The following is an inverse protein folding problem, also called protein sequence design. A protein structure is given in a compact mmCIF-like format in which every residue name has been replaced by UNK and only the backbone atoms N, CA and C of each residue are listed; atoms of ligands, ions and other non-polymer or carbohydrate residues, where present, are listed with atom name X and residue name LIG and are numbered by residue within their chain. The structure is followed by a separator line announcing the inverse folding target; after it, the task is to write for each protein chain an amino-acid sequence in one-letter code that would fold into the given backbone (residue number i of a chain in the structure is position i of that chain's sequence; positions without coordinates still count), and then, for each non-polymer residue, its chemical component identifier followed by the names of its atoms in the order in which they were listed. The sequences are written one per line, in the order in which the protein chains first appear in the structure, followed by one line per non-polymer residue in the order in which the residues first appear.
data_IF_445680886934
#
_entry.id   IF_445680886934
#
_cell.length_a   1.000
_cell.length_b   1.000
_cell.length_c   1.000
_cell.angle_alpha   90.00
_cell.angle_beta   90.00
_cell.angle_gamma   90.00
#
_symmetry.space_group_name_H-M   'P 1'
#
loop_
_entity.id
_entity.type
_entity.pdbx_description
1 polymer ?
#
# COMPACT_ATOMS: atom_id res chain seq x y z
N UNK A 1 31.45 -18.00 6.03
CA UNK A 1 30.76 -16.76 6.39
C UNK A 1 31.38 -15.75 6.72
N UNK A 2 31.47 -14.68 5.71
CA UNK A 2 32.79 -13.90 6.12
C UNK A 2 31.83 -12.91 6.67
N UNK A 3 32.84 -12.08 7.28
CA UNK A 3 32.32 -10.18 8.09
C UNK A 3 31.38 -9.38 7.11
N UNK A 4 32.03 -10.04 6.01
CA UNK A 4 31.45 -8.91 4.43
C UNK A 4 29.96 -9.64 4.47
N UNK A 5 29.77 -10.41 4.74
CA UNK A 5 28.03 -10.94 4.49
C UNK A 5 27.34 -10.65 5.57
N UNK A 6 27.68 -10.34 6.81
CA UNK A 6 27.09 -10.16 7.67
C UNK A 6 26.76 -8.34 7.81
N UNK A 7 27.78 -7.76 7.53
CA UNK A 7 27.80 -6.11 7.06
C UNK A 7 26.47 -5.89 5.92
N UNK A 8 26.73 -6.61 4.44
CA UNK A 8 25.70 -7.03 3.53
C UNK A 8 24.43 -7.05 3.80
N UNK A 9 24.04 -7.92 4.85
CA UNK A 9 23.06 -8.63 5.44
C UNK A 9 22.12 -7.72 6.69
N UNK A 10 23.33 -6.80 7.14
CA UNK A 10 23.08 -5.61 8.13
C UNK A 10 22.57 -4.43 7.22
N UNK A 11 23.08 -4.10 6.15
CA UNK A 11 22.70 -2.98 5.06
C UNK A 11 21.26 -3.75 4.77
N UNK A 12 21.24 -5.02 3.98
CA UNK A 12 19.66 -5.06 3.46
C UNK A 12 18.64 -4.98 4.42
N UNK A 13 18.26 -5.29 5.69
CA UNK A 13 17.85 -5.49 6.47
C UNK A 13 16.86 -3.62 6.89
N UNK A 14 18.11 -2.88 6.91
CA UNK A 14 18.30 -1.90 6.92
C UNK A 14 17.72 -0.97 6.17
N UNK A 15 17.82 -1.05 4.51
CA UNK A 15 17.10 -1.16 3.70
C UNK A 15 15.58 -1.41 3.27
N UNK A 16 15.49 -2.50 3.80
CA UNK A 16 13.75 -3.48 3.97
C UNK A 16 13.11 -2.93 4.87
N UNK A 17 13.80 -2.16 6.41
CA UNK A 17 13.01 -1.23 7.54
C UNK A 17 12.90 0.23 6.68
N UNK A 18 13.39 0.40 6.14
CA UNK A 18 13.04 1.75 5.37
C UNK A 18 12.49 1.84 4.38
N UNK A 19 12.12 0.74 3.58
CA UNK A 19 10.84 0.53 2.60
C UNK A 19 9.90 0.31 3.11
N UNK A 20 10.05 -0.55 4.36
CA UNK A 20 8.78 -0.81 5.29
C UNK A 20 7.79 0.01 6.10
N UNK A 21 8.91 1.21 6.65
CA UNK A 21 8.51 2.67 7.13
C UNK A 21 7.89 3.07 5.83
N UNK A 22 8.21 3.59 4.65
CA UNK A 22 7.59 4.46 3.62
C UNK A 22 6.19 3.76 3.15
N UNK A 23 6.17 3.04 3.19
CA UNK A 23 5.24 1.59 2.65
C UNK A 23 3.68 1.42 3.79
N UNK A 24 4.20 1.89 5.53
CA UNK A 24 3.56 1.69 6.31
C UNK A 24 2.51 2.71 6.70
N UNK A 25 2.75 3.96 6.34
CA UNK A 25 1.90 5.18 5.86
C UNK A 25 0.26 4.99 5.33
N UNK A 26 1.35 4.26 4.03
CA UNK A 26 0.18 4.31 3.11
C UNK A 26 -0.54 2.88 3.37
N UNK A 27 -0.39 1.54 3.73
CA UNK A 27 -0.90 0.45 4.55
C UNK A 27 -1.61 0.63 5.52
N UNK A 28 -1.57 1.45 6.53
CA UNK A 28 -2.34 2.16 7.56
C UNK A 28 -3.15 2.79 7.16
N UNK A 29 -3.11 3.85 6.30
CA UNK A 29 -4.54 4.62 5.77
C UNK A 29 -5.41 4.59 5.21
N UNK A 30 -5.70 2.96 4.37
CA UNK A 30 -6.58 2.48 3.89
C UNK A 30 -7.60 1.74 5.04
N UNK A 31 -7.01 1.06 5.70
CA UNK A 31 -7.88 0.26 6.85
C UNK A 31 -8.57 1.28 7.81
N UNK A 32 -7.99 2.27 7.99
CA UNK A 32 -8.41 3.28 9.06
C UNK A 32 -9.63 4.45 8.58
N UNK A 33 -8.93 4.45 6.95
CA UNK A 33 -10.16 5.66 6.59
C UNK A 33 -11.22 4.65 5.72
N UNK A 34 -11.69 2.81 6.39
CA UNK A 34 -13.00 2.26 5.57
C UNK A 34 -13.01 1.90 6.68
N UNK A 35 -12.34 1.66 8.16
CA UNK A 35 -12.80 1.29 9.47
C UNK A 35 -12.45 -0.24 9.84
N UNK A 36 -11.52 -0.53 8.72
CA UNK A 36 -11.22 -1.75 8.69
C UNK A 36 -10.06 -2.13 9.82
N UNK A 37 -9.52 -3.25 10.86
CA UNK A 37 -8.51 -3.19 11.68
C UNK A 37 -6.99 -3.08 10.70
N UNK A 38 -6.45 -1.91 10.74
CA UNK A 38 -5.15 -2.08 10.44
C UNK A 38 -3.94 -3.15 10.89
N UNK A 39 -4.31 -3.76 12.10
CA UNK A 39 -3.18 -4.86 12.49
C UNK A 39 -3.16 -6.25 11.65
N UNK A 40 -4.56 -6.69 10.97
CA UNK A 40 -4.70 -7.52 10.21
C UNK A 40 -4.27 -7.18 8.57
N UNK A 41 -4.33 -6.32 8.79
CA UNK A 41 -4.20 -5.65 6.82
C UNK A 41 -2.44 -5.38 6.80
N UNK A 42 -1.63 -5.10 7.98
CA UNK A 42 -0.19 -5.21 7.85
C UNK A 42 0.43 -6.92 8.34
N UNK A 43 -0.78 -7.58 8.61
CA UNK A 43 0.42 -8.98 8.84
C UNK A 43 -0.50 -9.63 7.72
N UNK A 44 -1.62 -9.07 6.83
CA UNK A 44 -1.74 -10.12 5.84
C UNK A 44 -0.86 -9.66 4.52
N UNK A 45 -0.61 -8.30 4.32
CA UNK A 45 0.21 -7.78 3.58
C UNK A 45 1.57 -8.15 3.61
N UNK A 46 2.54 -8.70 4.80
CA UNK A 46 3.45 -8.96 5.24
C UNK A 46 3.39 -10.63 4.75
N UNK A 47 2.67 -11.26 4.71
CA UNK A 47 2.57 -12.64 4.91
C UNK A 47 2.25 -12.75 3.40
N UNK A 48 1.58 -11.60 2.75
CA UNK A 48 1.27 -11.36 0.93
C UNK A 48 2.26 -11.29 0.45
N UNK A 49 3.23 -10.79 1.02
CA UNK A 49 4.33 -10.31 0.40
C UNK A 49 5.33 -11.42 0.72
N UNK A 50 5.77 -12.16 1.88
CA UNK A 50 6.99 -13.31 1.51
C UNK A 50 6.08 -14.70 0.39
N UNK A 51 4.61 -14.97 0.53
CA UNK A 51 4.32 -15.70 -0.90
C UNK A 51 4.57 -14.93 -2.16
N UNK A 52 3.89 -13.56 -2.07
CA UNK A 52 4.72 -13.39 -3.28
C UNK A 52 5.94 -13.46 -3.63
N UNK A 53 7.05 -13.30 -3.20
CA UNK A 53 8.24 -13.49 -3.08
C UNK A 53 9.27 -14.67 -3.25
N UNK A 54 8.25 -15.50 -2.46
CA UNK A 54 8.37 -17.71 -2.78
C UNK A 54 8.25 -18.14 -4.26
N UNK A 55 6.70 -17.12 -4.62
CA UNK A 55 6.18 -17.49 -5.93
C UNK A 55 7.27 -17.39 -6.93
N UNK A 56 7.72 -15.69 -6.99
CA UNK A 56 8.51 -14.79 -8.01
C UNK A 56 9.80 -15.27 -7.98
N UNK A 57 10.03 -16.24 -6.87
CA UNK A 57 11.84 -16.46 -6.53
C UNK A 57 12.50 -14.59 -6.44
N UNK A 58 12.09 -14.29 -5.61
CA UNK A 58 12.87 -12.98 -5.47
C UNK A 58 13.34 -12.10 -6.76
N UNK A 59 13.06 -12.68 -7.73
CA UNK A 59 12.97 -12.07 -9.27
C UNK A 59 12.21 -10.16 -9.33
N UNK A 60 11.23 -10.22 -8.43
CA UNK A 60 10.54 -8.75 -8.91
C UNK A 60 10.53 -8.39 -7.51
N UNK A 61 11.71 -6.94 -6.37
CA UNK A 61 10.94 -6.45 -5.20
C UNK A 61 10.14 -5.58 -5.07
N UNK A 62 8.81 -6.13 -5.17
CA UNK A 62 7.47 -5.32 -4.31
C UNK A 62 6.88 -6.03 -3.39
N UNK A 63 6.65 -5.21 -2.70
CA UNK A 63 5.97 -5.12 -1.46
C UNK A 63 4.49 -4.79 -1.42
N UNK A 64 3.98 -6.17 -1.16
CA UNK A 64 2.46 -5.24 -1.45
C UNK A 64 1.60 -4.76 -0.32
N UNK A 65 1.45 -3.37 -1.02
CA UNK A 65 0.47 -2.54 -0.01
C UNK A 65 -1.09 -2.49 0.19
N UNK A 66 -1.70 -1.88 0.62
CA UNK A 66 -3.44 -1.86 0.51
C UNK A 66 -3.66 -0.97 -0.93
N UNK A 67 -4.43 -1.31 -1.49
CA UNK A 67 -5.15 -0.62 -2.91
C UNK A 67 -6.04 0.80 -2.57
N UNK A 68 -4.97 1.93 -3.05
CA UNK A 68 -5.85 2.90 -2.66
C UNK A 68 -6.89 3.41 -3.36
N UNK A 69 -7.25 2.23 -4.60
CA UNK A 69 -8.23 2.55 -6.01
C UNK A 69 -9.05 1.65 -5.44
N UNK A 70 -9.65 1.26 -4.20
CA UNK A 70 -10.11 0.53 -3.65
C UNK A 70 -11.26 0.84 -2.39
N UNK A 71 -10.79 2.20 -1.92
CA UNK A 71 -11.11 3.04 -0.83
C UNK A 71 -12.54 3.27 -1.31
N UNK A 72 -12.80 4.06 -2.80
CA UNK A 72 -14.06 4.37 -2.93
C UNK A 72 -15.24 2.84 -2.72
N UNK A 73 -14.73 2.20 -3.24
CA UNK A 73 -15.58 0.82 -3.75
C UNK A 73 -16.06 -0.19 -1.98
N UNK A 74 -14.88 0.31 -0.95
CA UNK A 74 -15.29 -0.76 -0.04
C UNK A 74 -15.58 0.51 0.97
N UNK A 75 -15.47 1.65 0.99
CA UNK A 75 -16.54 2.51 1.40
C UNK A 75 -18.19 2.34 1.03
N UNK A 76 -18.20 2.53 -0.09
CA UNK A 76 -19.72 1.85 -0.79
C UNK A 76 -20.15 0.84 0.27
N UNK A 77 -19.19 -0.12 0.14
CA UNK A 77 -19.41 -1.61 0.61
C UNK A 77 -20.03 -2.04 1.79
N UNK A 78 -19.26 -1.52 3.03
CA UNK A 78 -19.57 -0.71 3.76
C UNK A 78 -20.69 -0.04 4.45
N UNK A 79 -21.36 0.89 3.64
CA UNK A 79 -22.25 1.43 4.01
C UNK A 79 -23.55 0.45 3.40
N UNK A 80 -23.50 -0.25 2.25
CA UNK A 80 -24.40 -0.45 1.58
C UNK A 80 -24.42 -2.42 2.33
N UNK A 81 -23.40 -3.20 2.83
CA UNK A 81 -23.77 -4.54 3.06
C UNK A 81 -22.87 -4.87 4.34
N UNK A 82 -22.64 -3.73 5.15
CA UNK A 82 -21.78 -3.95 6.62
C UNK A 82 -19.95 -4.24 6.21
N UNK A 83 -19.37 -4.64 6.85
CA UNK A 83 -17.73 -5.20 6.61
C UNK A 83 -17.58 -6.34 6.26
N UNK A 84 -18.60 -7.69 6.72
CA UNK A 84 -19.08 -9.23 6.61
C UNK A 84 -18.75 -8.79 4.81
N UNK A 85 -20.02 -8.00 4.27
CA UNK A 85 -20.08 -8.67 3.14
C UNK A 85 -19.41 -8.19 1.69
N UNK A 86 -18.75 -6.61 2.55
CA UNK A 86 -17.59 -6.03 2.06
C UNK A 86 -16.19 -7.04 2.03
N UNK A 87 -15.74 -7.92 2.94
CA UNK A 87 -14.89 -8.51 2.98
C UNK A 87 -14.58 -9.90 1.83
N UNK A 88 -16.47 -10.36 1.73
CA UNK A 88 -16.87 -11.28 0.56
C UNK A 88 -16.36 -10.94 -0.74
N UNK A 89 -16.82 -9.20 -0.65
CA UNK A 89 -16.88 -8.73 -2.38
C UNK A 89 -15.15 -8.51 -2.68
N UNK A 90 -13.94 -8.67 -1.67
CA UNK A 90 -13.07 -8.08 -1.48
C UNK A 90 -12.23 -9.61 -1.95
N UNK A 91 -12.47 -10.84 -1.19
CA UNK A 91 -11.99 -12.08 -1.35
C UNK A 91 -12.67 -12.63 -3.01
N UNK A 92 -13.59 -12.14 -3.44
CA UNK A 92 -14.15 -12.39 -4.50
C UNK A 92 -13.06 -11.51 -5.86
N UNK A 93 -13.16 -10.17 -5.73
CA UNK A 93 -12.50 -9.44 -6.28
C UNK A 93 -10.88 -9.91 -6.71
N UNK A 94 -10.26 -10.62 -5.05
CA UNK A 94 -8.96 -11.47 -5.41
C UNK A 94 -8.92 -12.83 -6.02
N UNK A 95 -9.68 -13.21 -6.37
CA UNK A 95 -10.73 -14.31 -7.40
C UNK A 95 -10.19 -14.09 -8.57
N UNK A 96 -10.46 -12.84 -8.44
CA UNK A 96 -11.35 -12.41 -9.79
C UNK A 96 -9.61 -11.76 -10.50
N UNK A 97 -8.96 -10.98 -9.67
CA UNK A 97 -7.44 -11.44 -10.22
C UNK A 97 -6.41 -12.59 -10.72
N UNK A 98 -7.09 -13.65 -9.79
CA UNK A 98 -6.30 -15.16 -10.11
C UNK A 98 -6.70 -15.21 -11.81
N UNK A 99 -8.26 -14.85 -11.89
CA UNK A 99 -8.57 -15.40 -13.07
C UNK A 99 -8.26 -14.83 -14.11
N UNK A 100 -8.19 -13.30 -13.98
CA UNK A 100 -7.34 -12.42 -15.11
C UNK A 100 -5.96 -12.49 -14.94
N UNK A 101 -4.80 -13.18 -14.16
CA UNK A 101 -3.97 -13.58 -14.27
C UNK A 101 -3.69 -14.99 -15.57
N UNK A 102 -4.57 -15.49 -15.38
CA UNK A 102 -4.24 -17.05 -16.37
C UNK A 102 -4.66 -16.64 -17.57
N UNK A 103 -5.75 -15.56 -17.55
CA UNK A 103 -6.15 -15.09 -19.44
C UNK A 103 -5.09 -14.22 -19.69
N UNK A 104 -4.39 -13.65 -19.34
CA UNK A 104 -3.06 -12.67 -19.42
C UNK A 104 -2.12 -13.44 -20.03
N UNK A 105 -1.50 -14.99 -19.26
CA UNK A 105 -0.57 -15.46 -19.82
C UNK A 105 -0.87 -16.76 -21.00
N UNK A 106 -2.59 -16.40 -21.22
CA UNK A 106 -2.74 -17.39 -22.44
C UNK A 106 -3.07 -15.89 -23.84
N UNK A 107 -3.60 -15.38 -23.11
CA UNK A 107 -3.37 -14.00 -24.49
C UNK A 107 -2.15 -12.77 -24.62
N UNK A 108 -1.17 -13.18 -23.29
CA UNK A 108 0.19 -12.87 -23.65
C UNK A 108 -0.07 -11.22 -23.54
N UNK A 109 0.87 -10.84 -22.67
CA UNK A 109 1.00 -9.28 -21.69
C UNK A 109 0.88 -7.97 -23.04
N UNK A 110 0.82 -8.44 -24.03
CA UNK A 110 0.80 -7.15 -25.66
C UNK A 110 -0.86 -6.83 -25.32
N UNK A 111 -1.80 -7.44 -25.00
CA UNK A 111 -3.34 -7.31 -24.81
C UNK A 111 -3.77 -6.13 -23.59
N UNK A 112 -2.88 -6.07 -22.53
CA UNK A 112 -2.81 -5.26 -21.53
C UNK A 112 -2.45 -3.67 -21.66
N UNK A 113 -1.78 -3.87 -22.67
CA UNK A 113 -0.53 -2.91 -22.75
C UNK A 113 -1.53 -1.86 -23.98
N UNK A 114 -2.09 -2.56 -25.05
CA UNK A 114 -3.63 -2.39 -25.56
C UNK A 114 -4.57 -1.10 -25.11
N UNK A 115 -4.97 -2.35 -23.96
CA UNK A 115 -6.20 -2.51 -23.00
C UNK A 115 -5.86 -0.59 -22.28
N UNK A 116 -4.92 -0.73 -21.79
CA UNK A 116 -5.12 0.25 -20.31
C UNK A 116 -2.99 0.96 -21.83
N UNK A 117 -3.27 1.83 -21.92
CA UNK A 117 -2.22 2.14 -23.05
C UNK A 117 -1.71 3.25 -21.77
N UNK A 118 0.23 3.70 -21.81
CA UNK A 118 0.56 4.73 -20.81
C UNK A 118 -0.27 6.14 -20.40
N UNK A 119 -0.79 6.38 -21.53
CA UNK A 119 -1.63 8.06 -21.64
C UNK A 119 -2.57 8.08 -20.76
N UNK A 120 -3.79 6.65 -20.06
CA UNK A 120 -4.60 7.03 -19.77
C UNK A 120 -3.86 6.38 -17.88
N UNK A 121 -3.03 5.45 -17.62
CA UNK A 121 -2.79 4.95 -17.05
C UNK A 121 -1.82 5.81 -15.88
N UNK A 122 -0.83 6.77 -16.35
CA UNK A 122 -0.21 7.73 -15.41
C UNK A 122 -1.39 8.61 -14.94
N UNK A 123 -2.29 9.17 -15.57
CA UNK A 123 -3.18 10.22 -15.20
C UNK A 123 -4.16 9.93 -14.02
N UNK A 124 -4.53 8.25 -14.13
CA UNK A 124 -5.74 7.47 -13.12
C UNK A 124 -4.67 7.43 -12.34
N UNK A 125 -3.40 7.07 -11.62
CA UNK A 125 -2.77 7.22 -10.52
C UNK A 125 -2.78 8.82 -10.20
N UNK A 126 -2.11 9.54 -11.01
CA UNK A 126 -2.21 10.57 -10.42
C UNK A 126 -3.45 10.89 -9.63
N UNK A 127 -4.68 11.22 -10.32
CA UNK A 127 -6.05 10.89 -9.68
C UNK A 127 -5.92 10.26 -8.36
N UNK A 128 -5.69 9.08 -8.45
CA UNK A 128 -5.73 8.19 -6.75
C UNK A 128 -5.11 9.03 -6.39
N UNK A 129 -3.84 9.03 -6.86
CA UNK A 129 -3.23 9.74 -5.41
C UNK A 129 -3.80 11.35 -4.52
N UNK A 130 -3.73 12.02 -5.78
CA UNK A 130 -4.74 13.45 -5.70
C UNK A 130 -6.14 12.88 -4.48
N UNK A 131 -6.67 12.41 -4.85
CA UNK A 131 -7.91 12.10 -4.26
C UNK A 131 -7.41 11.60 -2.89
N UNK A 132 -6.02 11.24 -2.01
CA UNK A 132 -5.83 10.48 -0.96
C UNK A 132 -5.35 12.18 0.13
N UNK A 133 -4.47 12.92 -0.70
CA UNK A 133 -3.73 13.98 -0.16
C UNK A 133 -4.31 14.63 0.97
N UNK A 134 -5.64 15.00 1.23
CA UNK A 134 -6.51 15.74 1.85
C UNK A 134 -6.58 14.73 3.05
N UNK A 135 -6.66 13.49 3.05
CA UNK A 135 -6.84 12.52 4.15
C UNK A 135 -5.19 12.49 4.78
N UNK A 136 -4.30 12.48 4.20
CA UNK A 136 -2.53 12.12 4.01
C UNK A 136 -2.14 13.73 5.15
N UNK A 137 -3.02 15.07 4.79
CA UNK A 137 -2.45 16.48 5.55
C UNK A 137 -3.47 16.38 6.96
N UNK A 138 -4.36 15.57 6.43
CA UNK A 138 -5.07 15.83 7.94
C UNK A 138 -4.42 14.86 8.64
N UNK A 139 -3.72 13.95 8.93
CA UNK A 139 -3.15 13.32 9.04
C UNK A 139 -1.76 13.44 9.41
N UNK A 140 -0.97 14.13 8.86
CA UNK A 140 0.10 14.70 9.48
C UNK A 140 -0.28 16.33 10.23
N UNK A 141 -1.48 17.19 10.11
CA UNK A 141 -1.57 18.24 11.20
C UNK A 141 -2.76 17.85 12.70
N UNK A 142 -2.46 16.23 13.09
CA UNK A 142 -2.98 15.66 14.08
C UNK A 142 -4.46 15.05 13.95
N UNK A 143 -5.17 15.50 12.92
CA UNK A 143 -6.43 14.94 12.54
C UNK A 143 -6.92 13.85 13.08
N UNK A 144 -7.73 13.25 13.68
CA UNK A 144 -8.83 12.02 13.18
C UNK A 144 -10.07 12.01 13.38
N UNK A 145 -10.42 11.75 11.93
CA UNK A 145 -12.35 11.91 12.29
C UNK A 145 -12.64 13.31 12.31
N UNK A 146 -11.68 14.46 11.84
CA UNK A 146 -12.72 15.65 12.00
C UNK A 146 -11.94 16.40 13.39
N UNK A 147 -11.78 15.37 14.40
CA UNK A 147 -11.38 15.74 15.83
C UNK A 147 -9.83 16.05 15.95
N UNK A 148 -9.37 16.63 16.58
CA UNK A 148 -8.06 17.19 17.01
C UNK A 148 -7.19 16.05 18.47
N UNK A 149 -6.94 15.75 17.46
CA UNK A 149 -6.16 14.18 18.89
C UNK A 149 -5.03 14.29 18.99
N UNK A 150 -4.20 15.32 18.37
CA UNK A 150 -2.76 15.51 18.57
C UNK A 150 -2.61 17.32 18.45
N UNK A 151 -2.16 17.85 19.34
CA UNK A 151 -1.82 18.89 19.18
C UNK A 151 -0.85 19.24 17.77
N UNK A 152 -1.54 20.31 16.79
CA UNK A 152 -0.99 20.59 15.54
C UNK A 152 1.05 21.09 15.54
N UNK A 153 1.53 21.12 16.34
CA UNK A 153 2.90 21.59 16.83
C UNK A 153 3.37 20.05 17.26
N UNK A 154 3.41 19.21 18.36
CA UNK A 154 3.54 17.97 17.88
C UNK A 154 3.51 17.19 16.66
N UNK A 155 2.29 17.18 15.99
CA UNK A 155 2.01 15.79 15.14
C UNK A 155 2.93 16.75 13.61
N UNK A 156 3.19 18.09 13.22
CA UNK A 156 3.79 19.02 12.45
C UNK A 156 5.62 17.96 12.88
N UNK A 157 5.93 18.50 14.21
CA UNK A 157 6.97 17.96 14.70
C UNK A 157 7.48 16.53 14.17
N UNK A 158 6.47 15.55 15.04
CA UNK A 158 6.71 14.07 14.10
C UNK A 158 6.36 14.03 12.64
N UNK A 159 5.52 14.36 11.97
CA UNK A 159 5.44 14.14 10.54
C UNK A 159 6.82 15.08 10.03
N UNK A 160 7.82 16.11 10.80
CA UNK A 160 8.72 16.81 9.95
C UNK A 160 10.11 15.56 10.09
N UNK A 161 10.30 14.80 11.14
CA UNK A 161 10.56 13.89 11.87
C UNK A 161 10.92 12.62 10.89
N UNK A 162 9.91 12.21 10.67
CA UNK A 162 9.38 11.20 9.69
C UNK A 162 9.56 11.42 8.26
N UNK A 163 9.65 12.98 7.31
CA UNK A 163 9.81 12.60 6.20
C UNK A 163 11.13 12.79 6.54
N UNK A 164 12.45 13.65 7.16
CA UNK A 164 13.55 13.45 7.32
C UNK A 164 14.14 12.21 7.14
N UNK A 165 13.53 10.75 7.80
CA UNK A 165 14.08 9.80 8.06
C UNK A 165 13.81 9.13 6.36
N UNK A 166 12.64 9.24 5.95
CA UNK A 166 11.95 8.76 4.81
C UNK A 166 12.76 9.21 3.79
N UNK A 167 13.04 10.70 3.62
CA UNK A 167 13.51 11.37 2.01
C UNK A 167 15.36 10.59 1.55
N UNK A 168 15.97 10.06 2.17
CA UNK A 168 17.05 8.74 2.07
C UNK A 168 16.64 7.61 1.46
N UNK A 169 15.57 7.14 1.73
CA UNK A 169 15.21 5.99 1.39
C UNK A 169 14.38 5.79 -0.24
N UNK A 170 13.86 7.36 -0.27
CA UNK A 170 13.12 7.96 -1.82
C UNK A 170 14.09 8.44 -2.75
N UNK A 171 15.38 8.49 -2.21
CA UNK A 171 16.46 8.66 -3.44
C UNK A 171 17.28 7.17 -3.98
N UNK A 172 17.40 6.05 -3.14
CA UNK A 172 18.18 4.70 -2.90
C UNK A 172 17.14 3.71 -4.03
#
# INVERSE_FOLDING_TARGET
MDAGDVFAGFKTLFQGVQILFVAFGALVLVPLLTGLDPGVALCTAGIGTLIFQAVTGMKVPVFLASSFAFVPAITCGVAAWGVPGTLCGLAASGLLYVALSFVVRVFGSGVVTRLFPPVVVGPVICVIGLSLAPSAVGMALGRSGGLQVVPAETALFIAGIYLSTLFPAALS
#
